data_IF_979572521745
#
_entry.id   IF_979572521745
#
_cell.length_a   1.000
_cell.length_b   1.000
_cell.length_c   1.000
_cell.angle_alpha   90.00
_cell.angle_beta   90.00
_cell.angle_gamma   90.00
#
_symmetry.space_group_name_H-M   'P 1'
#
loop_
_entity.id
_entity.type
_entity.pdbx_description
1 polymer ?
#
# COMPACT_ATOMS: atom_id res chain seq x y z
N UNK A 1 -19.32 16.42 69.52
CA UNK A 1 -18.57 16.87 68.37
C UNK A 1 -17.31 17.50 68.07
N UNK A 2 -16.46 17.63 68.94
CA UNK A 2 -15.16 18.19 68.24
C UNK A 2 -14.12 18.29 67.60
N UNK A 3 -14.33 18.78 66.44
CA UNK A 3 -13.42 18.88 65.28
C UNK A 3 -11.85 19.04 65.86
N UNK A 4 -11.18 18.51 65.20
CA UNK A 4 -9.75 18.34 65.77
C UNK A 4 -8.89 19.56 64.51
N UNK A 5 -8.61 20.99 64.96
CA UNK A 5 -8.63 22.12 63.99
C UNK A 5 -6.81 21.81 63.42
N UNK A 6 -6.49 21.37 64.03
CA UNK A 6 -4.64 21.39 63.54
C UNK A 6 -4.00 20.02 63.15
N UNK A 7 -3.67 19.75 62.40
CA UNK A 7 -2.49 18.55 61.83
C UNK A 7 -1.88 18.08 62.96
N UNK A 8 -1.62 19.41 63.53
CA UNK A 8 -0.52 18.35 65.38
C UNK A 8 -1.83 17.94 66.15
N UNK A 9 -2.85 18.09 66.58
CA UNK A 9 -3.93 17.68 67.15
C UNK A 9 -3.95 15.97 66.67
N UNK A 10 -3.87 16.23 65.48
CA UNK A 10 -3.57 14.74 64.67
C UNK A 10 -2.99 13.65 64.59
N UNK A 11 -1.86 14.34 64.86
CA UNK A 11 -0.43 13.46 64.89
C UNK A 11 -0.65 13.34 66.94
N UNK A 12 -0.51 14.06 67.75
CA UNK A 12 -0.91 13.54 69.05
C UNK A 12 -1.70 12.80 69.40
N UNK A 13 -2.84 12.71 68.49
CA UNK A 13 -3.58 11.23 69.14
C UNK A 13 -3.23 9.93 68.39
N UNK A 14 -2.41 10.18 67.01
CA UNK A 14 -2.04 8.90 66.30
C UNK A 14 -0.86 8.54 67.68
N UNK A 15 -0.11 9.55 67.66
CA UNK A 15 1.40 9.14 69.02
C UNK A 15 0.87 8.40 70.72
N UNK A 16 -0.81 8.39 70.76
CA UNK A 16 -1.14 8.22 72.08
C UNK A 16 -1.92 6.73 71.39
N UNK A 17 -2.20 6.33 70.40
CA UNK A 17 -3.37 4.89 70.18
C UNK A 17 -2.38 5.12 68.65
N UNK A 18 -1.65 3.65 69.52
CA UNK A 18 -1.22 2.82 68.19
C UNK A 18 -1.71 1.64 67.10
N UNK A 19 -3.06 1.55 67.46
CA UNK A 19 -4.04 1.57 66.21
C UNK A 19 -4.59 2.28 65.52
N UNK A 20 -4.74 3.29 66.17
CA UNK A 20 -5.03 4.92 64.85
C UNK A 20 -3.56 5.20 64.44
N UNK A 21 -2.45 4.39 64.11
CA UNK A 21 -1.44 4.79 63.32
C UNK A 21 -1.08 3.53 62.81
N UNK A 22 -1.36 2.63 62.78
CA UNK A 22 -1.98 1.39 62.27
C UNK A 22 -2.79 1.54 60.94
N UNK A 23 -4.27 1.77 61.28
CA UNK A 23 -5.05 2.59 60.44
C UNK A 23 -4.79 3.67 59.48
N UNK A 24 -3.51 4.41 59.66
CA UNK A 24 -3.65 6.19 59.10
C UNK A 24 -2.17 4.76 58.20
N UNK A 25 -1.54 4.67 58.33
CA UNK A 25 -0.58 3.88 57.65
C UNK A 25 -1.30 2.59 56.24
N UNK A 26 -2.71 2.18 57.13
CA UNK A 26 -3.16 1.37 56.22
C UNK A 26 -3.31 1.64 54.96
N UNK A 27 -4.54 2.95 55.36
CA UNK A 27 -4.79 3.89 54.04
C UNK A 27 -4.00 4.24 53.27
N UNK A 28 -2.88 4.91 53.63
CA UNK A 28 -1.56 5.96 52.97
C UNK A 28 -1.44 4.40 52.11
N UNK A 29 -1.43 3.30 52.45
CA UNK A 29 -0.74 2.04 51.85
C UNK A 29 -1.33 1.81 50.43
N UNK A 30 -3.05 1.77 51.24
CA UNK A 30 -3.86 1.71 50.08
C UNK A 30 -4.32 2.43 48.81
N UNK A 31 -3.94 3.78 49.37
CA UNK A 31 -4.08 4.91 48.37
C UNK A 31 -2.58 5.29 47.59
N UNK A 32 -1.51 4.79 48.09
CA UNK A 32 -0.64 4.16 47.08
C UNK A 32 -0.61 3.61 45.83
N UNK A 33 -1.34 2.38 46.53
CA UNK A 33 -1.59 1.20 45.43
C UNK A 33 -2.85 1.62 44.40
N UNK A 34 -4.25 2.53 45.01
CA UNK A 34 -4.75 2.97 43.86
C UNK A 34 -4.25 4.01 43.00
N UNK A 35 -3.46 5.03 43.26
CA UNK A 35 -2.20 5.84 42.74
C UNK A 35 -2.02 5.07 41.13
N UNK A 36 -0.90 3.97 42.36
CA UNK A 36 -0.10 3.37 41.13
C UNK A 36 -1.05 2.96 40.01
N UNK A 37 -2.35 1.86 40.56
CA UNK A 37 -3.04 1.25 39.22
C UNK A 37 -3.63 2.73 38.17
N UNK A 38 -4.32 3.71 38.63
CA UNK A 38 -4.54 4.88 37.59
C UNK A 38 -3.55 5.27 37.21
N UNK A 39 -2.13 5.92 37.37
CA UNK A 39 -1.08 5.79 36.92
C UNK A 39 -1.26 4.82 35.81
N UNK A 40 -0.93 3.70 35.91
CA UNK A 40 -0.60 2.35 34.67
C UNK A 40 -2.13 2.49 33.77
N UNK A 41 -3.28 2.52 34.25
CA UNK A 41 -4.31 2.37 33.48
C UNK A 41 -4.34 3.80 32.44
N UNK A 42 -3.88 5.01 32.95
CA UNK A 42 -3.75 5.94 32.34
C UNK A 42 -2.27 5.98 31.09
N UNK A 43 -1.51 5.54 31.73
CA UNK A 43 -0.05 5.25 30.90
C UNK A 43 -0.41 4.31 29.43
N UNK A 44 -1.56 2.97 30.43
CA UNK A 44 -1.92 2.30 28.81
C UNK A 44 -3.34 3.16 28.07
N UNK A 45 -4.06 3.64 28.15
CA UNK A 45 -4.94 4.27 27.74
C UNK A 45 -4.19 5.11 26.32
N UNK A 46 -3.24 5.60 27.09
CA UNK A 46 -2.15 6.85 26.12
C UNK A 46 -1.37 5.72 25.03
N UNK A 47 -1.06 4.70 25.25
CA UNK A 47 -0.57 3.69 24.30
C UNK A 47 -1.46 3.36 23.59
N UNK A 48 -2.60 3.03 24.54
CA UNK A 48 -4.31 2.23 22.76
C UNK A 48 -3.90 3.67 22.54
N UNK A 49 -4.59 4.96 23.08
CA UNK A 49 -4.65 6.01 21.85
C UNK A 49 -4.09 6.46 20.66
N UNK A 50 -2.58 5.94 21.31
CA UNK A 50 -1.38 6.01 20.37
C UNK A 50 -1.43 4.72 19.29
N UNK A 51 -1.34 3.52 19.56
CA UNK A 51 -1.68 2.76 18.36
C UNK A 51 -2.81 2.56 17.46
N UNK A 52 -4.16 3.33 18.06
CA UNK A 52 -5.38 3.36 17.38
C UNK A 52 -4.64 4.74 16.27
N UNK A 53 -4.11 6.16 16.50
CA UNK A 53 -3.98 6.89 15.65
C UNK A 53 -3.13 6.09 14.62
N UNK A 54 -1.73 5.62 15.25
CA UNK A 54 -0.52 4.97 14.14
C UNK A 54 -1.45 4.05 13.48
N UNK A 55 -2.14 3.08 14.00
CA UNK A 55 -3.19 2.20 12.84
C UNK A 55 -4.38 2.90 11.99
N UNK A 56 -4.63 4.35 12.35
CA UNK A 56 -5.89 4.96 11.07
C UNK A 56 -4.44 5.48 10.10
N UNK A 57 -3.03 6.29 10.56
CA UNK A 57 -2.25 6.74 9.73
C UNK A 57 -1.71 5.86 8.53
N UNK A 58 -0.99 4.32 9.16
CA UNK A 58 -1.52 3.43 8.49
C UNK A 58 -2.16 2.80 7.34
N UNK A 59 -3.35 2.73 7.68
CA UNK A 59 -4.45 2.57 7.04
C UNK A 59 -4.65 3.79 5.40
N UNK A 60 -4.30 4.97 5.82
CA UNK A 60 -4.40 6.46 5.24
C UNK A 60 -3.30 5.81 4.31
N UNK A 61 -1.99 5.93 4.96
CA UNK A 61 -0.56 5.64 3.79
C UNK A 61 -1.62 4.79 2.52
N UNK A 62 -1.55 3.34 3.27
CA UNK A 62 -1.85 1.94 2.47
C UNK A 62 -2.93 2.16 1.67
N UNK A 63 -4.02 3.51 2.01
CA UNK A 63 -5.06 3.54 0.81
C UNK A 63 -4.88 4.54 -0.41
N UNK A 64 -3.73 5.66 -0.05
CA UNK A 64 -2.86 6.44 -1.02
C UNK A 64 -2.01 5.45 -1.75
N UNK A 65 -1.23 4.93 -1.47
CA UNK A 65 -0.32 3.88 -2.19
C UNK A 65 -1.31 3.09 -2.91
N UNK A 66 -1.98 2.36 -2.51
CA UNK A 66 -2.98 1.95 -3.69
C UNK A 66 -3.89 2.66 -4.60
N UNK A 67 -3.89 4.56 -4.71
CA UNK A 67 -4.52 5.24 -5.56
C UNK A 67 -3.84 5.54 -6.66
N UNK A 68 -2.35 5.38 -6.72
CA UNK A 68 -1.67 6.64 -7.55
C UNK A 68 -1.30 5.58 -8.84
N UNK A 69 -2.24 4.07 -9.01
CA UNK A 69 -1.54 3.71 -10.29
C UNK A 69 -2.35 3.92 -11.52
N UNK A 70 -3.23 4.75 -11.57
CA UNK A 70 -4.02 4.78 -12.82
C UNK A 70 -3.48 5.36 -14.23
N UNK A 71 -2.01 5.76 -14.14
CA UNK A 71 -1.15 5.90 -15.51
C UNK A 71 -0.56 4.75 -15.73
N UNK A 72 -0.08 3.82 -14.86
CA UNK A 72 0.72 2.15 -14.43
C UNK A 72 -0.30 1.19 -15.03
N UNK A 73 -1.25 1.19 -14.54
CA UNK A 73 -2.35 0.46 -15.10
C UNK A 73 -3.09 0.82 -16.39
N UNK A 74 -3.16 1.57 -16.97
CA UNK A 74 -4.25 2.13 -18.45
C UNK A 74 -3.32 1.94 -19.23
N UNK A 75 -1.74 1.86 -18.70
CA UNK A 75 -1.08 2.10 -20.41
C UNK A 75 -0.42 1.04 -20.73
N UNK A 76 -0.21 -0.38 -19.68
CA UNK A 76 -0.22 -1.25 -20.67
C UNK A 76 -0.88 -2.25 -21.26
N UNK A 77 -2.47 -2.21 -21.06
CA UNK A 77 -2.98 -2.30 -22.31
C UNK A 77 -3.65 -1.81 -22.88
N UNK A 78 -3.26 -0.63 -23.06
CA UNK A 78 -3.58 -0.03 -23.97
C UNK A 78 -2.30 0.12 -25.05
N UNK A 79 -1.08 -0.54 -24.73
CA UNK A 79 -0.15 -0.62 -25.56
C UNK A 79 -0.46 -1.71 -26.16
N UNK A 80 -0.80 -3.22 -25.54
CA UNK A 80 -0.96 -4.12 -25.71
C UNK A 80 -2.00 -4.22 -26.85
N UNK A 81 -3.06 -3.33 -26.66
CA UNK A 81 -4.29 -2.98 -27.69
C UNK A 81 -3.77 -2.45 -28.95
N UNK A 82 -2.66 -1.33 -29.03
CA UNK A 82 -1.59 -0.82 -30.23
C UNK A 82 -1.19 -1.96 -30.98
N UNK A 83 -0.33 -2.73 -30.14
CA UNK A 83 0.62 -3.53 -31.09
C UNK A 83 -0.54 -4.59 -31.95
N UNK A 84 -1.69 -5.06 -30.85
CA UNK A 84 -2.70 -5.99 -31.97
C UNK A 84 -3.37 -4.98 -33.02
N UNK A 85 -4.00 -3.87 -33.11
CA UNK A 85 -3.95 -3.25 -34.02
C UNK A 85 -2.75 -3.56 -35.03
N UNK A 86 -1.88 -2.79 -34.90
CA UNK A 86 -0.92 -2.98 -35.88
C UNK A 86 -0.65 -4.25 -36.93
N UNK A 87 -0.83 -5.05 -35.81
CA UNK A 87 -0.42 -6.29 -36.29
C UNK A 87 -1.66 -6.89 -37.08
N UNK A 88 -3.00 -6.57 -36.79
CA UNK A 88 -4.16 -6.46 -37.79
C UNK A 88 -4.40 -5.78 -38.80
N UNK A 89 -4.09 -4.76 -38.88
CA UNK A 89 -3.81 -3.13 -40.35
C UNK A 89 -2.48 -4.54 -41.11
N UNK A 90 -1.31 -4.62 -40.54
CA UNK A 90 -0.59 -5.32 -41.03
C UNK A 90 -0.89 -6.83 -41.80
N UNK A 91 -1.15 -7.91 -41.13
CA UNK A 91 -1.51 -8.87 -41.54
C UNK A 91 -2.62 -8.74 -42.91
N UNK A 92 -3.65 -7.63 -42.50
CA UNK A 92 -4.88 -7.27 -43.54
C UNK A 92 -4.32 -6.77 -44.50
N UNK A 93 -2.80 -5.96 -44.75
CA UNK A 93 -2.11 -5.22 -45.86
C UNK A 93 -1.45 -6.27 -46.82
N UNK A 94 -1.10 -7.19 -45.73
CA UNK A 94 -0.27 -8.33 -46.92
C UNK A 94 -1.12 -9.17 -47.74
N UNK A 95 -2.34 -9.53 -46.93
CA UNK A 95 -3.37 -10.16 -47.53
C UNK A 95 -4.24 -9.44 -48.61
N UNK A 96 -4.71 -8.31 -48.63
CA UNK A 96 -4.92 -7.37 -49.60
C UNK A 96 -4.15 -7.41 -50.59
N UNK A 97 -2.60 -6.94 -50.82
CA UNK A 97 -1.62 -6.99 -51.61
C UNK A 97 -1.49 -8.28 -51.98
N UNK A 98 -1.77 -9.76 -51.62
CA UNK A 98 -1.82 -11.03 -52.12
C UNK A 98 -2.87 -11.37 -53.41
N UNK A 99 -4.23 -10.76 -52.74
CA UNK A 99 -5.66 -10.93 -53.40
C UNK A 99 -5.52 -10.18 -54.33
N UNK A 100 -5.23 -8.66 -54.54
CA UNK A 100 -4.98 -8.31 -55.44
C UNK A 100 -4.40 -8.41 -56.90
N UNK A 101 -3.09 -8.67 -56.48
CA UNK A 101 -2.16 -9.79 -57.23
C UNK A 101 -2.66 -10.83 -58.57
N UNK A 102 -2.86 -11.75 -57.08
CA UNK A 102 -3.46 -13.03 -57.72
C UNK A 102 -5.11 -13.21 -58.61
N UNK A 103 -5.68 -11.98 -58.07
CA UNK A 103 -7.20 -12.36 -58.91
C UNK A 103 -7.60 -11.04 -59.31
N UNK A 104 -7.01 -9.73 -59.09
CA UNK A 104 -7.21 -8.53 -59.71
C UNK A 104 -6.57 -8.19 -60.32
N UNK A 105 -5.44 -8.75 -61.12
CA UNK A 105 -4.27 -8.26 -61.95
C UNK A 105 -3.16 -7.55 -61.79
N UNK A 106 -3.32 -6.70 -60.46
CA UNK A 106 -2.49 -5.58 -59.92
C UNK A 106 -0.83 -6.03 -60.37
N UNK A 107 -0.25 -4.80 -60.17
CA UNK A 107 1.29 -4.47 -60.74
C UNK A 107 1.57 -5.86 -59.34
N UNK A 108 2.58 -6.37 -59.83
CA UNK A 108 3.35 -7.52 -59.10
C UNK A 108 4.45 -6.72 -58.33
N UNK A 109 5.08 -5.96 -58.78
CA UNK A 109 6.09 -4.63 -58.03
C UNK A 109 5.34 -4.54 -56.60
N UNK A 110 4.04 -4.53 -56.42
CA UNK A 110 3.74 -4.03 -54.70
C UNK A 110 4.03 -5.40 -54.04
N UNK A 111 4.33 -6.92 -54.31
CA UNK A 111 4.87 -7.61 -53.12
C UNK A 111 6.38 -7.47 -53.30
N UNK A 112 7.39 -6.84 -53.73
CA UNK A 112 8.51 -6.40 -53.93
C UNK A 112 8.71 -4.82 -52.39
N UNK A 113 7.51 -4.39 -52.41
CA UNK A 113 7.18 -3.27 -51.47
C UNK A 113 7.23 -3.55 -49.98
N UNK A 114 6.57 -4.73 -50.01
CA UNK A 114 6.02 -5.13 -48.51
C UNK A 114 6.78 -5.76 -47.96
N UNK A 115 8.21 -6.16 -48.05
CA UNK A 115 9.37 -6.19 -46.65
C UNK A 115 9.72 -5.01 -46.22
N UNK A 116 10.15 -3.85 -47.25
CA UNK A 116 9.97 -2.30 -46.65
C UNK A 116 8.74 -1.50 -45.83
N UNK A 117 7.34 -2.21 -45.96
CA UNK A 117 6.66 -1.30 -45.20
C UNK A 117 6.58 -2.40 -43.76
N UNK A 118 6.84 -3.42 -44.22
CA UNK A 118 6.49 -4.68 -42.28
C UNK A 118 7.87 -4.12 -41.62
N UNK A 119 9.45 -3.99 -42.56
CA UNK A 119 10.10 -3.44 -41.86
C UNK A 119 10.21 -2.02 -41.13
N UNK A 120 9.63 -1.26 -41.67
CA UNK A 120 9.24 0.30 -41.34
C UNK A 120 8.36 0.09 -39.43
N UNK A 121 7.40 -1.13 -40.12
CA UNK A 121 6.58 -1.22 -38.89
C UNK A 121 6.88 -1.85 -37.51
N UNK A 122 8.41 -2.40 -38.03
CA UNK A 122 8.79 -3.08 -37.39
C UNK A 122 9.71 -2.75 -36.35
N UNK A 123 10.28 -1.74 -37.39
CA UNK A 123 10.95 -1.07 -36.47
C UNK A 123 10.60 0.71 -35.77
N UNK A 124 9.40 0.78 -35.91
CA UNK A 124 8.58 1.76 -34.74
C UNK A 124 8.38 0.59 -33.69
N UNK A 125 7.68 -0.73 -34.20
CA UNK A 125 7.33 -2.20 -32.65
C UNK A 125 9.07 -1.70 -32.37
N UNK A 126 9.87 -1.92 -32.42
CA UNK A 126 10.87 -2.26 -32.07
C UNK A 126 11.69 -0.61 -30.82
N UNK A 127 11.15 0.39 -30.95
CA UNK A 127 11.47 1.42 -30.37
C UNK A 127 10.50 1.38 -28.90
N UNK A 128 9.44 0.59 -28.93
CA UNK A 128 8.70 0.54 -27.86
C UNK A 128 8.06 -1.00 -26.89
N UNK A 129 9.09 -1.99 -27.74
CA UNK A 129 9.46 -3.23 -26.69
C UNK A 129 10.09 -3.55 -25.82
N UNK A 130 11.56 -2.52 -26.04
CA UNK A 130 12.74 -2.45 -24.65
C UNK A 130 11.70 -2.22 -23.48
N UNK A 131 11.13 -1.17 -23.58
CA UNK A 131 10.34 -1.03 -22.63
C UNK A 131 9.33 -1.31 -21.52
N UNK A 132 8.65 -2.52 -22.42
CA UNK A 132 7.46 -3.23 -22.12
C UNK A 132 8.92 -4.38 -21.40
N UNK A 133 9.47 -4.94 -22.16
CA UNK A 133 10.12 -6.13 -21.73
C UNK A 133 11.85 -5.71 -20.15
N UNK A 134 11.80 -4.40 -19.72
CA UNK A 134 11.81 -4.16 -18.64
C UNK A 134 11.16 -4.20 -17.43
N UNK A 135 9.66 -3.70 -17.81
CA UNK A 135 8.47 -3.55 -16.91
C UNK A 135 8.35 -5.24 -16.75
N UNK A 136 8.11 -5.81 -17.81
CA UNK A 136 7.78 -7.31 -17.42
C UNK A 136 8.79 -7.96 -16.51
N UNK A 137 10.15 -7.95 -16.92
CA UNK A 137 10.86 -8.12 -15.90
C UNK A 137 11.10 -8.16 -14.63
N UNK A 138 11.04 -6.77 -14.50
CA UNK A 138 10.76 -6.26 -13.02
C UNK A 138 9.65 -6.40 -11.96
N UNK A 139 8.27 -6.94 -12.94
CA UNK A 139 7.20 -7.69 -12.35
C UNK A 139 7.46 -8.95 -12.15
N UNK A 140 7.80 -9.67 -12.90
CA UNK A 140 8.02 -10.93 -13.06
C UNK A 140 8.83 -11.47 -11.49
N UNK A 141 10.11 -10.95 -11.41
CA UNK A 141 10.77 -10.75 -10.02
C UNK A 141 9.82 -10.80 -9.11
N UNK A 142 9.27 -9.77 -9.16
CA UNK A 142 8.18 -9.42 -7.94
C UNK A 142 7.19 -10.64 -7.44
N UNK A 143 6.39 -10.78 -8.64
CA UNK A 143 5.69 -11.86 -8.61
C UNK A 143 6.21 -14.07 -8.15
N UNK A 144 7.61 -13.21 -8.30
CA UNK A 144 8.37 -14.61 -7.89
C UNK A 144 8.96 -15.12 -6.41
N UNK A 145 8.75 -13.63 -5.97
CA UNK A 145 9.59 -13.79 -3.90
C UNK A 145 8.21 -14.02 -3.53
N UNK A 146 8.32 -15.32 -2.85
CA UNK A 146 7.16 -15.56 -1.64
C UNK A 146 7.08 -14.94 -0.65
N UNK A 147 7.57 -13.99 -0.21
CA UNK A 147 8.16 -12.62 0.75
C UNK A 147 6.92 -11.56 0.53
N UNK A 148 6.89 -11.20 -0.84
CA UNK A 148 6.01 -10.33 -1.26
C UNK A 148 4.57 -10.58 -1.46
N UNK A 149 3.59 -9.65 -0.83
CA UNK A 149 2.32 -10.49 -1.04
C UNK A 149 1.66 -9.57 -2.14
N UNK A 150 1.72 -10.58 -3.10
CA UNK A 150 1.21 -10.32 -4.64
C UNK A 150 -0.23 -10.40 -4.99
N UNK A 151 -0.87 -9.05 -4.77
CA UNK A 151 -2.17 -9.11 -5.53
C UNK A 151 -2.51 -9.24 -7.04
N UNK A 152 -2.55 -10.53 -7.65
CA UNK A 152 -2.92 -10.98 -8.92
C UNK A 152 -3.84 -10.48 -9.84
N UNK A 153 -4.66 -9.01 -9.31
CA UNK A 153 -5.37 -8.71 -10.20
C UNK A 153 -4.71 -7.58 -10.97
N UNK A 154 -4.37 -8.28 -12.41
CA UNK A 154 -4.68 -7.50 -13.16
C UNK A 154 -3.80 -6.18 -13.15
#
# INVERSE_FOLDING_TARGET
MKGTRTGGDALNAVRNNPTLAFQLQQEIDSDKVQLAQISQATALAEIQAGMTDTGAVNATMQAEARAEHWPTCSWRPFIGFAFGLLALISGITVAACYLGVMFMGRNPQLLAQLPGMLGAEAGVMATMAPILGIASWFRGKVQSDPNIPTDNRG
#
